data_IF_414910574936
#
_entry.id   IF_414910574936
#
_cell.length_a   1.000
_cell.length_b   1.000
_cell.length_c   1.000
_cell.angle_alpha   90.00
_cell.angle_beta   90.00
_cell.angle_gamma   90.00
#
_symmetry.space_group_name_H-M   'P 1'
#
loop_
_entity.id
_entity.type
_entity.pdbx_description
1 polymer ?
#
# COMPACT_ATOMS: atom_id res chain seq x y z
N UNK A 1 -74.29 52.23 -28.92
CA UNK A 1 -73.13 52.48 -29.87
C UNK A 1 -72.97 50.43 -29.86
N UNK A 2 -72.54 50.27 -30.80
CA UNK A 2 -72.17 49.49 -31.25
C UNK A 2 -70.44 48.95 -30.99
N UNK A 3 -69.83 48.13 -30.52
CA UNK A 3 -68.41 47.60 -30.27
C UNK A 3 -68.28 46.38 -29.88
N UNK A 4 -67.42 45.71 -30.63
CA UNK A 4 -67.28 44.26 -31.31
C UNK A 4 -66.49 43.49 -30.34
N UNK A 5 -66.39 42.22 -30.02
CA UNK A 5 -65.91 41.42 -29.29
C UNK A 5 -64.64 41.14 -29.95
N UNK A 6 -63.56 40.94 -28.73
CA UNK A 6 -62.54 40.56 -28.57
C UNK A 6 -62.26 39.36 -27.90
N UNK A 7 -62.13 37.83 -28.67
CA UNK A 7 -61.57 36.62 -28.89
C UNK A 7 -60.45 36.44 -28.44
N UNK A 8 -59.89 36.34 -26.89
CA UNK A 8 -59.12 35.48 -26.27
C UNK A 8 -58.93 34.42 -26.77
N UNK A 9 -58.00 33.59 -27.38
CA UNK A 9 -57.80 31.77 -27.61
C UNK A 9 -56.75 31.91 -26.33
N UNK A 10 -57.25 31.04 -25.59
CA UNK A 10 -56.27 30.45 -24.28
C UNK A 10 -55.38 29.58 -25.39
N UNK A 11 -53.97 29.69 -25.20
CA UNK A 11 -52.83 28.92 -25.53
C UNK A 11 -52.45 28.90 -24.05
N UNK A 12 -52.31 27.43 -23.74
CA UNK A 12 -50.98 27.04 -22.28
C UNK A 12 -49.58 27.35 -22.78
N UNK A 13 -49.00 27.99 -22.57
CA UNK A 13 -47.64 27.47 -22.79
C UNK A 13 -47.43 26.23 -21.81
N UNK A 14 -47.00 25.59 -22.73
CA UNK A 14 -46.55 24.09 -21.72
C UNK A 14 -44.81 24.77 -21.52
N UNK A 15 -44.51 25.07 -20.53
CA UNK A 15 -42.96 24.99 -20.21
C UNK A 15 -42.40 23.56 -19.93
N UNK A 16 -41.82 23.37 -20.43
CA UNK A 16 -40.65 21.66 -20.63
C UNK A 16 -40.17 22.49 -19.53
N UNK A 17 -40.10 21.92 -18.67
CA UNK A 17 -38.99 21.89 -17.51
C UNK A 17 -37.95 20.48 -17.91
N UNK A 18 -37.15 21.03 -18.09
CA UNK A 18 -35.72 19.80 -17.90
C UNK A 18 -35.22 19.59 -16.53
N UNK A 19 -35.08 18.22 -16.37
CA UNK A 19 -34.93 18.18 -14.85
C UNK A 19 -33.27 17.81 -15.49
N UNK A 20 -32.47 18.82 -14.81
CA UNK A 20 -31.30 18.98 -14.87
C UNK A 20 -31.05 17.87 -13.93
N UNK A 21 -30.58 16.53 -14.06
CA UNK A 21 -29.60 15.41 -13.16
C UNK A 21 -28.19 16.02 -12.95
N UNK A 22 -27.87 16.17 -11.81
CA UNK A 22 -26.46 16.29 -11.74
C UNK A 22 -25.64 14.59 -12.02
N UNK A 23 -24.60 14.92 -12.63
CA UNK A 23 -23.25 13.61 -12.76
C UNK A 23 -23.21 13.44 -11.63
N UNK A 24 -23.74 12.03 -11.12
CA UNK A 24 -23.56 11.30 -9.71
C UNK A 24 -21.92 11.00 -10.28
N UNK A 25 -20.82 11.77 -9.60
CA UNK A 25 -19.73 11.41 -9.88
C UNK A 25 -19.97 9.87 -8.53
N UNK A 26 -19.66 9.02 -9.26
CA UNK A 26 -19.44 7.83 -8.09
C UNK A 26 -17.75 7.62 -8.00
N UNK A 27 -17.44 8.57 -6.42
CA UNK A 27 -15.77 8.23 -6.18
C UNK A 27 -15.85 6.87 -5.98
N UNK A 28 -15.06 6.10 -6.97
CA UNK A 28 -14.72 4.31 -6.47
C UNK A 28 -13.21 4.80 -5.81
N UNK A 29 -14.25 4.18 -4.01
CA UNK A 29 -12.98 4.05 -3.14
C UNK A 29 -12.54 2.77 -3.42
N UNK A 30 -11.09 2.96 -4.54
CA UNK A 30 -9.90 1.46 -4.57
C UNK A 30 -9.87 1.21 -3.20
N UNK A 31 -10.25 -0.11 -2.77
CA UNK A 31 -9.91 -0.71 -1.62
C UNK A 31 -8.43 -0.91 -1.94
N UNK A 32 -7.29 -0.72 -1.04
CA UNK A 32 -6.51 -1.26 -1.03
C UNK A 32 -5.94 -2.16 -0.63
N UNK A 33 -5.74 -3.42 -1.17
CA UNK A 33 -6.08 -4.77 -0.89
C UNK A 33 -4.46 -4.87 -0.17
N UNK A 34 -4.62 -5.03 1.49
CA UNK A 34 -3.66 -4.97 2.45
C UNK A 34 -3.29 -6.48 2.00
N UNK A 35 -1.95 -6.57 1.40
CA UNK A 35 -1.48 -8.32 1.53
C UNK A 35 -1.00 -8.86 2.83
N UNK A 36 -1.42 -9.11 3.56
CA UNK A 36 -1.09 -9.95 4.58
C UNK A 36 0.27 -10.07 4.49
N UNK A 37 1.27 -9.55 5.08
CA UNK A 37 2.79 -10.46 4.87
C UNK A 37 2.81 -11.71 5.84
N UNK A 38 2.93 -12.74 5.55
CA UNK A 38 3.33 -13.59 6.92
C UNK A 38 4.90 -13.39 7.11
N UNK A 39 5.63 -13.75 8.24
CA UNK A 39 7.11 -13.81 8.35
C UNK A 39 7.59 -15.18 8.85
N UNK A 40 8.38 -15.41 8.26
CA UNK A 40 9.31 -16.58 9.23
C UNK A 40 10.69 -16.26 9.84
N UNK A 41 10.98 -16.94 10.72
CA UNK A 41 12.09 -17.11 11.59
C UNK A 41 13.45 -17.46 10.82
N UNK A 42 14.28 -16.90 10.76
CA UNK A 42 15.08 -17.24 10.51
C UNK A 42 16.64 -17.56 11.87
N UNK A 43 16.70 -18.59 12.57
CA UNK A 43 18.24 -18.27 13.23
C UNK A 43 19.48 -18.48 12.95
N UNK A 44 20.33 -17.81 13.18
CA UNK A 44 21.72 -17.70 12.72
C UNK A 44 22.62 -18.94 13.81
N UNK A 45 23.01 -20.30 13.51
CA UNK A 45 23.61 -20.95 14.66
C UNK A 45 24.39 -20.97 15.25
N UNK A 46 25.26 -20.08 14.53
CA UNK A 46 27.16 -20.02 15.08
C UNK A 46 26.64 -18.87 16.54
N UNK A 47 25.93 -17.32 15.94
CA UNK A 47 25.89 -16.41 17.03
C UNK A 47 24.58 -16.46 17.79
N UNK A 48 23.84 -17.24 17.09
CA UNK A 48 22.17 -16.92 17.56
C UNK A 48 21.05 -16.32 17.89
N UNK A 49 21.37 -15.29 16.98
CA UNK A 49 20.64 -14.06 16.87
C UNK A 49 19.10 -14.17 15.56
N UNK A 50 18.64 -13.92 15.66
CA UNK A 50 17.31 -14.16 14.81
C UNK A 50 16.43 -12.59 14.27
N UNK A 51 15.72 -13.05 12.67
CA UNK A 51 15.38 -11.95 12.23
C UNK A 51 14.25 -12.63 11.55
N UNK A 52 13.05 -11.82 11.74
CA UNK A 52 12.02 -12.31 10.95
C UNK A 52 12.17 -11.59 9.48
N UNK A 53 11.53 -12.46 8.27
CA UNK A 53 11.64 -12.00 7.00
C UNK A 53 10.49 -12.59 6.43
N UNK A 54 9.85 -11.69 5.93
CA UNK A 54 8.57 -12.16 4.79
C UNK A 54 9.20 -12.96 3.16
N UNK A 55 8.69 -14.00 3.40
CA UNK A 55 9.31 -15.16 2.02
C UNK A 55 8.81 -14.77 1.02
N UNK A 56 7.64 -14.11 0.96
CA UNK A 56 6.74 -13.77 -0.42
C UNK A 56 7.49 -12.16 -0.90
N UNK A 57 8.41 -11.97 -0.31
CA UNK A 57 9.44 -10.81 -0.94
C UNK A 57 10.63 -10.91 -0.58
N UNK A 58 11.22 -11.58 0.20
CA UNK A 58 12.66 -12.15 0.32
C UNK A 58 13.06 -13.75 0.14
N UNK A 59 13.92 -13.84 -0.87
CA UNK A 59 14.25 -15.25 -0.94
C UNK A 59 15.68 -15.42 -0.14
N UNK A 60 15.75 -16.63 0.77
CA UNK A 60 17.19 -16.69 1.42
C UNK A 60 17.77 -17.56 0.49
N UNK A 61 19.06 -16.97 0.37
CA UNK A 61 20.20 -17.61 -0.27
C UNK A 61 21.55 -18.24 0.75
N UNK A 62 21.84 -19.36 -0.08
CA UNK A 62 22.89 -20.46 0.69
C UNK A 62 23.40 -19.70 1.77
N UNK A 63 24.05 -20.03 2.89
CA UNK A 63 24.17 -19.73 4.27
C UNK A 63 25.86 -19.42 3.76
N UNK A 64 26.64 -18.54 3.77
CA UNK A 64 28.37 -18.48 3.54
C UNK A 64 29.04 -19.37 4.49
N UNK A 65 30.17 -19.71 3.82
CA UNK A 65 31.09 -21.13 4.60
C UNK A 65 31.65 -20.65 5.68
N UNK A 66 31.38 -19.31 6.56
CA UNK A 66 31.86 -18.87 7.85
C UNK A 66 30.72 -18.83 8.42
N UNK A 67 29.63 -18.90 7.72
CA UNK A 67 28.55 -19.58 8.85
C UNK A 67 28.04 -18.32 9.61
N UNK A 68 28.69 -17.12 9.32
CA UNK A 68 27.91 -14.96 10.18
C UNK A 68 27.05 -15.22 9.96
N UNK A 69 25.94 -15.52 8.70
CA UNK A 69 25.20 -14.43 8.34
C UNK A 69 24.48 -15.35 7.68
N UNK A 70 23.40 -14.57 6.54
CA UNK A 70 22.73 -14.94 5.25
C UNK A 70 22.22 -13.48 4.46
N UNK A 71 21.99 -13.92 3.30
CA UNK A 71 21.87 -13.21 2.21
C UNK A 71 20.23 -13.69 2.49
N UNK A 72 19.40 -12.55 2.13
CA UNK A 72 18.02 -12.30 1.24
C UNK A 72 18.18 -11.64 0.34
N UNK A 73 17.75 -11.76 -0.52
CA UNK A 73 17.09 -10.86 -2.15
C UNK A 73 15.96 -11.24 -2.62
N UNK A 74 15.54 -10.05 -2.91
CA UNK A 74 13.70 -9.86 -2.94
C UNK A 74 13.66 -10.02 -4.75
N UNK A 75 12.48 -10.94 -4.26
CA UNK A 75 11.96 -11.34 -5.98
C UNK A 75 12.43 -10.90 -6.91
N UNK A 76 11.83 -9.75 -7.07
CA UNK A 76 12.19 -8.55 -8.07
C UNK A 76 13.67 -8.54 -7.84
N UNK A 77 14.72 -8.88 -7.45
CA UNK A 77 16.60 -9.02 -7.67
C UNK A 77 16.77 -7.63 -7.52
N UNK A 78 15.82 -6.44 -6.85
CA UNK A 78 16.77 -5.19 -6.86
C UNK A 78 17.10 -4.53 -5.73
N UNK A 79 16.84 -5.85 -4.39
CA UNK A 79 17.43 -5.19 -2.89
C UNK A 79 17.29 -6.13 -2.74
N UNK A 80 18.99 -6.25 -1.97
CA UNK A 80 19.30 -7.33 -1.19
C UNK A 80 19.77 -7.27 0.56
N UNK A 81 19.00 -7.74 1.61
CA UNK A 81 19.31 -7.87 2.45
C UNK A 81 20.37 -8.43 3.52
N UNK A 82 21.03 -8.01 3.95
CA UNK A 82 22.24 -8.71 4.72
C UNK A 82 22.28 -8.97 5.94
N UNK A 83 22.17 -9.80 6.85
CA UNK A 83 22.17 -9.66 8.28
C UNK A 83 23.29 -11.07 8.87
N UNK A 84 24.32 -10.13 9.62
CA UNK A 84 25.30 -10.92 10.14
C UNK A 84 25.51 -10.81 11.40
N UNK A 85 26.53 -11.19 12.09
CA UNK A 85 27.22 -11.27 13.26
C UNK A 85 29.07 -11.05 13.36
N UNK A 86 29.44 -10.81 14.20
CA UNK A 86 30.73 -9.92 14.66
C UNK A 86 31.11 -10.10 15.98
N UNK A 87 32.01 -10.30 16.16
CA UNK A 87 32.65 -10.56 17.89
C UNK A 87 32.95 -8.84 17.91
N UNK A 88 32.47 -8.66 19.17
CA UNK A 88 33.00 -7.13 19.55
C UNK A 88 34.58 -7.33 20.16
N UNK A 89 35.55 -6.53 18.98
CA UNK A 89 37.09 -6.84 19.70
C UNK A 89 37.42 -5.87 20.21
N UNK A 90 36.40 -4.86 20.72
CA UNK A 90 36.72 -3.30 21.29
C UNK A 90 35.73 -3.59 22.58
N UNK A 91 35.75 -3.75 23.83
CA UNK A 91 34.91 -4.07 25.11
C UNK A 91 35.14 -2.52 25.17
N UNK A 92 34.75 -1.29 24.57
CA UNK A 92 33.98 -0.20 25.04
C UNK A 92 33.28 -0.42 26.57
N UNK A 93 34.21 -0.71 27.36
CA UNK A 93 33.35 -0.47 28.73
C UNK A 93 32.67 0.84 28.96
N UNK A 94 31.37 0.86 28.81
CA UNK A 94 30.61 2.49 28.85
C UNK A 94 29.86 2.95 30.53
N UNK A 95 30.96 2.24 31.31
CA UNK A 95 31.01 2.12 32.80
C UNK A 95 32.74 2.69 33.12
N UNK A 96 33.70 2.82 32.08
CA UNK A 96 34.88 3.72 32.02
C UNK A 96 34.58 5.41 32.01
N UNK A 97 33.58 5.97 32.35
CA UNK A 97 33.77 7.29 31.98
C UNK A 97 32.94 7.89 33.19
#
# INVERSE_FOLDING_TARGET
>A
MKIRPIWFWLMPLVVGGAVMTPPSTAVALTQAIARELSYQLYINPRFGYAVLYPPTVLEPQPPPANGDGRRFVAVSGDIVMTVFGAHNFNQLDLNAL
#
